data_IF_138549442055
#
_entry.id   IF_138549442055
#
_cell.length_a   1.000
_cell.length_b   1.000
_cell.length_c   1.000
_cell.angle_alpha   90.00
_cell.angle_beta   90.00
_cell.angle_gamma   90.00
#
_symmetry.space_group_name_H-M   'P 1'
#
loop_
_entity.id
_entity.type
_entity.pdbx_description
1 polymer ?
#
# COMPACT_ATOMS: atom_id res chain seq x y z
N UNK A 1 -45.36 -23.28 36.22
CA UNK A 1 -45.38 -23.27 37.65
C UNK A 1 -44.18 -24.06 37.34
N UNK A 2 -43.22 -23.53 38.58
CA UNK A 2 -41.65 -23.38 38.33
C UNK A 2 -41.11 -22.50 37.69
N UNK A 3 -40.82 -20.98 37.80
CA UNK A 3 -40.27 -20.57 39.09
C UNK A 3 -38.33 -21.15 38.94
N UNK A 4 -37.39 -20.61 38.95
CA UNK A 4 -36.38 -19.31 39.07
C UNK A 4 -35.16 -19.50 38.71
N UNK A 5 -34.63 -18.42 38.61
CA UNK A 5 -34.00 -17.67 39.34
C UNK A 5 -32.12 -18.37 39.54
N UNK A 6 -30.78 -17.18 39.87
CA UNK A 6 -29.89 -17.37 40.16
C UNK A 6 -28.87 -17.54 38.83
N UNK A 7 -27.46 -17.20 39.10
CA UNK A 7 -26.75 -15.71 39.20
C UNK A 7 -25.88 -15.98 38.40
N UNK A 8 -25.62 -14.39 37.99
CA UNK A 8 -24.54 -13.93 37.23
C UNK A 8 -23.74 -13.03 38.35
N UNK A 9 -23.53 -13.78 38.98
CA UNK A 9 -22.83 -12.88 40.00
C UNK A 9 -20.85 -13.00 39.78
N UNK A 10 -20.69 -11.86 38.74
CA UNK A 10 -19.46 -11.04 38.53
C UNK A 10 -19.17 -10.35 39.84
N UNK A 11 -19.05 -11.12 40.98
CA UNK A 11 -18.13 -10.84 42.28
C UNK A 11 -16.77 -10.95 42.00
N UNK A 12 -16.27 -10.17 40.89
CA UNK A 12 -15.03 -9.97 40.75
C UNK A 12 -14.04 -9.08 42.08
N UNK A 13 -14.28 -9.48 43.09
CA UNK A 13 -14.01 -8.21 43.92
C UNK A 13 -12.18 -8.17 44.51
N UNK A 14 -11.94 -8.18 43.71
CA UNK A 14 -10.47 -8.20 43.83
C UNK A 14 -9.55 -7.37 42.63
N UNK A 15 -10.22 -6.45 41.43
CA UNK A 15 -9.64 -5.74 40.58
C UNK A 15 -9.67 -4.22 41.16
N UNK A 16 -10.36 -3.78 42.26
CA UNK A 16 -10.92 -2.45 42.54
C UNK A 16 -10.05 -1.41 43.09
N UNK A 17 -8.93 -1.56 43.48
CA UNK A 17 -8.07 -1.68 44.61
C UNK A 17 -6.59 -0.54 44.10
N UNK A 18 -6.54 -0.79 43.29
CA UNK A 18 -4.74 0.45 42.30
C UNK A 18 -5.64 2.06 42.09
N UNK A 19 -6.57 2.22 41.64
CA UNK A 19 -7.02 3.52 41.51
C UNK A 19 -6.76 4.68 42.42
N UNK A 20 -6.34 4.51 43.70
CA UNK A 20 -6.09 5.65 44.50
C UNK A 20 -4.59 6.10 44.59
N UNK A 21 -3.90 6.85 43.73
CA UNK A 21 -2.70 7.77 43.79
C UNK A 21 -3.27 9.03 43.29
N UNK A 22 -3.90 9.85 43.90
CA UNK A 22 -4.49 11.12 43.68
C UNK A 22 -2.96 11.93 44.39
N UNK A 23 -2.07 12.75 43.54
CA UNK A 23 -1.27 14.09 43.99
C UNK A 23 -0.13 13.75 44.94
N UNK A 24 1.00 13.85 44.31
CA UNK A 24 2.00 14.99 44.53
C UNK A 24 3.01 14.81 43.48
N UNK A 25 3.26 16.28 43.25
CA UNK A 25 4.16 17.53 42.99
C UNK A 25 5.91 16.72 42.11
N UNK A 26 6.07 16.98 41.25
CA UNK A 26 7.33 17.66 40.65
C UNK A 26 7.20 18.13 39.49
N UNK A 27 6.59 19.02 39.13
CA UNK A 27 6.62 19.87 37.66
C UNK A 27 8.80 20.14 37.72
N UNK A 28 8.97 18.91 36.82
CA UNK A 28 10.38 20.10 36.48
C UNK A 28 10.20 20.46 35.42
N UNK A 29 10.15 21.64 35.33
CA UNK A 29 10.01 22.90 34.23
C UNK A 29 11.62 23.06 33.42
N UNK A 30 12.08 22.20 32.59
CA UNK A 30 13.49 22.14 31.78
C UNK A 30 13.62 23.23 31.15
N UNK A 31 14.74 24.58 31.68
CA UNK A 31 14.64 25.49 30.98
C UNK A 31 15.10 25.03 29.89
N UNK A 32 14.47 25.96 28.39
CA UNK A 32 14.65 25.89 27.70
C UNK A 32 15.47 26.72 26.86
N UNK A 33 15.85 27.36 27.33
CA UNK A 33 16.90 28.59 27.11
C UNK A 33 18.22 28.91 27.44
N UNK A 34 18.78 26.80 26.86
CA UNK A 34 20.46 27.65 27.19
C UNK A 34 21.19 27.28 25.44
N UNK A 35 21.57 28.67 25.07
CA UNK A 35 22.37 28.65 24.28
C UNK A 35 23.10 27.67 23.44
N UNK A 36 23.23 26.95 21.94
CA UNK A 36 23.85 26.22 21.61
C UNK A 36 25.15 25.96 21.76
N UNK A 37 26.12 25.19 22.29
CA UNK A 37 27.53 25.09 22.33
C UNK A 37 28.41 24.24 21.28
N UNK A 38 28.43 24.40 20.25
CA UNK A 38 28.95 23.38 19.25
C UNK A 38 30.21 23.29 19.79
N UNK A 39 31.19 21.96 20.51
CA UNK A 39 32.61 21.98 20.51
C UNK A 39 32.75 20.65 21.21
N UNK A 40 31.70 20.09 22.07
CA UNK A 40 31.69 18.73 22.80
C UNK A 40 31.48 17.26 22.07
N UNK A 41 31.68 16.85 20.70
CA UNK A 41 31.53 15.98 20.33
C UNK A 41 32.75 15.18 20.13
N UNK A 42 33.54 14.80 21.22
CA UNK A 42 34.48 13.59 21.50
C UNK A 42 33.84 12.50 21.57
N UNK A 43 33.93 11.73 20.17
CA UNK A 43 34.13 9.89 20.11
C UNK A 43 34.92 10.03 18.86
N UNK A 44 36.31 9.41 19.34
CA UNK A 44 37.54 8.83 18.23
C UNK A 44 37.30 8.63 17.16
N UNK A 45 37.31 9.23 15.87
CA UNK A 45 37.47 9.25 14.44
C UNK A 45 38.10 7.48 14.42
N UNK A 46 37.21 6.51 13.90
CA UNK A 46 38.47 5.83 13.34
C UNK A 46 38.64 6.24 11.71
N UNK A 47 39.78 5.69 11.27
CA UNK A 47 40.69 5.77 10.45
C UNK A 47 40.38 4.99 9.53
N UNK A 48 40.06 5.24 8.00
CA UNK A 48 40.50 3.92 7.24
C UNK A 48 40.19 2.70 6.81
N UNK A 49 38.66 2.87 6.40
CA UNK A 49 38.28 1.43 5.07
C UNK A 49 38.09 1.98 3.87
N UNK A 50 38.78 2.29 3.05
CA UNK A 50 38.18 2.63 1.80
C UNK A 50 37.51 1.22 1.16
N UNK A 51 35.79 1.99 1.23
CA UNK A 51 35.51 1.28 0.77
C UNK A 51 35.55 1.28 -0.80
N UNK A 52 35.91 0.34 -1.51
CA UNK A 52 36.04 0.69 -3.35
C UNK A 52 34.94 0.65 -3.89
N UNK A 53 34.28 1.78 -4.26
CA UNK A 53 33.89 2.00 -5.35
C UNK A 53 33.70 1.01 -6.55
N UNK A 54 32.94 -0.07 -6.85
CA UNK A 54 33.06 -0.57 -7.55
C UNK A 54 33.03 0.41 -9.24
N UNK A 55 34.01 0.41 -10.25
CA UNK A 55 33.96 1.13 -11.23
C UNK A 55 32.97 0.17 -12.12
N UNK A 56 31.38 0.52 -12.46
CA UNK A 56 31.03 -0.07 -13.23
C UNK A 56 31.67 0.54 -14.73
N UNK A 57 32.48 -0.46 -15.31
CA UNK A 57 32.58 -0.33 -16.62
C UNK A 57 31.33 -0.18 -17.77
N UNK A 58 31.70 0.92 -18.30
CA UNK A 58 31.07 1.47 -19.41
C UNK A 58 30.93 0.34 -20.66
N UNK A 59 29.16 0.19 -20.42
CA UNK A 59 28.88 -0.70 -21.56
C UNK A 59 27.87 0.14 -22.44
N UNK A 60 29.12 0.40 -23.70
CA UNK A 60 28.13 0.98 -24.92
C UNK A 60 27.21 -0.08 -25.30
N UNK A 61 25.68 0.43 -24.72
CA UNK A 61 24.65 -0.45 -25.42
C UNK A 61 24.18 1.51 -25.57
N UNK A 62 24.19 1.40 -26.81
CA UNK A 62 23.11 2.29 -27.72
C UNK A 62 22.23 2.45 -27.49
N UNK A 63 21.87 3.97 -26.65
CA UNK A 63 20.53 4.24 -26.50
C UNK A 63 20.02 4.54 -28.01
N UNK A 64 18.56 4.01 -28.39
CA UNK A 64 17.83 4.65 -29.73
C UNK A 64 18.01 6.02 -29.20
N UNK A 65 18.50 6.75 -30.24
CA UNK A 65 18.20 8.44 -30.31
C UNK A 65 16.45 8.48 -30.49
N UNK A 66 15.74 7.58 -29.64
CA UNK A 66 14.05 8.92 -29.64
C UNK A 66 14.33 9.62 -29.01
N UNK A 67 14.67 10.68 -29.74
CA UNK A 67 14.57 11.85 -29.18
C UNK A 67 13.63 12.60 -28.03
N UNK A 68 14.23 12.74 -26.97
CA UNK A 68 13.35 13.42 -25.57
C UNK A 68 13.04 15.00 -26.57
N UNK A 69 11.79 15.06 -26.92
CA UNK A 69 11.26 15.96 -27.12
C UNK A 69 11.02 16.56 -25.80
N UNK A 70 12.29 16.79 -24.91
CA UNK A 70 11.77 18.40 -24.19
C UNK A 70 11.02 19.51 -23.81
N UNK A 71 10.18 19.51 -24.97
CA UNK A 71 8.79 20.08 -25.18
C UNK A 71 7.76 19.58 -26.00
N UNK A 72 6.88 19.56 -24.56
CA UNK A 72 6.01 19.35 -24.51
C UNK A 72 5.18 20.74 -24.60
N UNK A 73 5.03 21.25 -25.86
CA UNK A 73 3.50 22.51 -25.62
C UNK A 73 3.09 22.56 -25.29
N UNK A 74 2.60 23.57 -23.76
CA UNK A 74 1.53 23.34 -23.65
C UNK A 74 0.38 23.26 -24.91
N UNK A 75 -1.03 22.79 -24.52
CA UNK A 75 -2.34 23.12 -25.20
C UNK A 75 -2.74 24.01 -26.14
N UNK A 76 -1.48 25.44 -25.26
CA UNK A 76 -2.47 27.00 -25.81
C UNK A 76 -1.13 27.30 -27.47
N UNK A 77 0.22 26.15 -27.54
CA UNK A 77 1.09 26.96 -28.48
C UNK A 77 1.35 25.48 -29.74
N UNK A 78 0.19 25.28 -29.94
CA UNK A 78 -0.28 24.00 -30.93
C UNK A 78 -0.67 25.54 -32.13
N UNK A 79 0.00 25.06 -33.78
CA UNK A 79 -0.50 25.43 -34.60
C UNK A 79 -1.58 24.45 -35.32
N UNK A 80 -2.33 24.78 -36.46
CA UNK A 80 -3.60 23.86 -36.85
C UNK A 80 -3.02 22.53 -37.09
N UNK A 81 -1.99 22.12 -37.23
CA UNK A 81 -1.52 21.13 -37.89
C UNK A 81 -1.41 19.61 -36.95
N UNK A 82 -1.78 19.90 -35.58
CA UNK A 82 -1.44 19.16 -34.33
C UNK A 82 -2.52 18.28 -33.82
N UNK A 83 -4.17 18.76 -34.45
CA UNK A 83 -5.30 18.13 -33.70
C UNK A 83 -5.31 16.76 -33.82
N UNK A 84 -4.80 15.50 -34.51
CA UNK A 84 -5.14 14.43 -33.88
C UNK A 84 -3.81 14.02 -32.41
N UNK A 85 -2.96 14.87 -32.64
CA UNK A 85 -1.90 14.48 -31.12
C UNK A 85 -3.18 15.39 -29.88
N UNK A 86 -3.48 16.40 -30.15
CA UNK A 86 -4.13 17.34 -29.20
C UNK A 86 -5.31 16.10 -28.65
N UNK A 87 -6.06 15.65 -29.37
CA UNK A 87 -7.40 15.02 -29.87
C UNK A 87 -6.79 13.64 -28.62
N UNK A 88 -5.79 12.92 -28.90
CA UNK A 88 -5.35 12.03 -27.52
C UNK A 88 -5.06 11.88 -26.80
N UNK A 89 -4.24 13.29 -26.32
CA UNK A 89 -3.94 13.85 -25.20
C UNK A 89 -4.97 14.41 -24.48
N UNK A 90 -6.54 14.77 -24.90
CA UNK A 90 -7.60 14.46 -24.13
C UNK A 90 -7.81 13.59 -23.66
N UNK A 91 -8.11 12.86 -24.82
CA UNK A 91 -8.99 11.24 -24.42
C UNK A 91 -7.66 11.07 -23.47
N UNK A 92 -6.62 10.74 -23.46
CA UNK A 92 -5.32 10.21 -22.01
C UNK A 92 -5.83 10.92 -20.66
N UNK A 93 -5.75 11.98 -20.60
CA UNK A 93 -6.11 12.92 -19.48
C UNK A 93 -7.84 12.64 -19.37
N UNK A 94 -9.04 12.54 -20.08
CA UNK A 94 -10.15 11.93 -19.77
C UNK A 94 -9.99 10.33 -18.93
N UNK A 95 -9.12 9.72 -19.36
CA UNK A 95 -9.00 8.13 -19.10
C UNK A 95 -7.95 8.06 -17.75
N UNK A 96 -7.18 8.83 -17.72
CA UNK A 96 -6.49 9.11 -16.85
C UNK A 96 -7.38 9.90 -15.06
N UNK A 97 -8.33 10.94 -15.51
CA UNK A 97 -9.31 11.15 -14.28
C UNK A 97 -10.13 10.30 -14.13
N UNK A 98 -10.73 9.72 -15.18
CA UNK A 98 -11.96 8.57 -14.88
C UNK A 98 -11.39 7.30 -15.93
N UNK A 99 -10.70 6.30 -15.21
CA UNK A 99 -10.62 5.52 -15.39
C UNK A 99 -11.38 4.14 -16.51
N UNK A 100 -13.29 4.43 -15.60
CA UNK A 100 -14.09 3.73 -16.26
C UNK A 100 -14.85 4.57 -17.45
N UNK A 101 -13.98 5.17 -17.92
CA UNK A 101 -14.66 6.13 -18.85
C UNK A 101 -15.21 5.17 -20.24
N UNK A 102 -16.79 5.52 -20.56
CA UNK A 102 -17.34 4.82 -21.73
C UNK A 102 -17.21 5.54 -22.78
N UNK A 103 -16.25 5.72 -23.58
CA UNK A 103 -16.17 6.70 -24.69
C UNK A 103 -17.24 6.84 -25.85
N UNK A 104 -17.87 5.66 -25.97
CA UNK A 104 -19.40 5.09 -26.83
C UNK A 104 -20.18 6.55 -26.24
N UNK A 105 -20.50 5.83 -25.26
CA UNK A 105 -21.45 6.75 -24.23
C UNK A 105 -21.23 8.47 -24.31
N UNK A 106 -20.34 8.74 -24.03
CA UNK A 106 -19.39 9.95 -24.15
C UNK A 106 -19.19 10.69 -25.41
N UNK A 107 -19.67 10.26 -26.58
CA UNK A 107 -20.01 10.18 -27.82
C UNK A 107 -18.37 11.08 -28.35
N UNK A 108 -18.15 11.23 -30.05
CA UNK A 108 -16.94 11.94 -30.36
C UNK A 108 -16.53 12.87 -29.85
N UNK A 109 -15.15 13.04 -29.58
CA UNK A 109 -14.74 14.08 -29.19
C UNK A 109 -13.75 15.07 -30.25
N UNK A 110 -13.27 16.19 -30.51
CA UNK A 110 -12.77 16.85 -31.06
C UNK A 110 -13.10 18.26 -31.24
N UNK A 111 -12.54 19.02 -32.38
CA UNK A 111 -13.19 20.51 -32.23
C UNK A 111 -14.57 20.90 -32.55
N UNK A 112 -14.57 22.41 -32.21
CA UNK A 112 -16.15 23.04 -32.20
C UNK A 112 -16.03 23.32 -33.42
N UNK A 113 -17.40 23.26 -34.18
CA UNK A 113 -17.41 23.58 -35.49
C UNK A 113 -17.80 24.95 -35.34
N UNK A 114 -18.26 26.14 -34.13
CA UNK A 114 -18.93 27.05 -34.34
C UNK A 114 -17.62 28.04 -34.29
N UNK A 115 -17.68 29.37 -35.64
CA UNK A 115 -17.25 29.89 -35.73
C UNK A 115 -16.66 31.07 -34.69
N UNK A 116 -15.30 30.76 -34.96
CA UNK A 116 -14.44 31.26 -33.83
C UNK A 116 -14.12 30.79 -32.29
N UNK A 117 -14.35 29.47 -32.70
CA UNK A 117 -14.00 28.51 -31.28
C UNK A 117 -13.58 27.26 -32.24
N UNK A 118 -13.06 26.80 -33.05
CA UNK A 118 -12.46 25.97 -33.75
C UNK A 118 -11.30 25.22 -33.19
N UNK A 119 -10.56 25.95 -32.14
CA UNK A 119 -9.57 25.12 -31.22
C UNK A 119 -10.14 24.92 -30.15
N UNK A 120 -11.17 25.03 -29.29
CA UNK A 120 -11.80 24.40 -28.39
C UNK A 120 -12.27 22.94 -28.75
N UNK A 121 -11.86 22.18 -27.59
CA UNK A 121 -12.26 20.62 -28.06
C UNK A 121 -13.71 20.32 -26.92
N UNK A 122 -14.32 19.99 -28.00
CA UNK A 122 -15.78 19.86 -27.23
C UNK A 122 -16.07 18.02 -27.36
N UNK A 123 -16.98 17.45 -26.76
CA UNK A 123 -17.63 16.56 -26.72
C UNK A 123 -19.12 16.33 -27.54
N UNK A 124 -19.43 15.91 -28.71
CA UNK A 124 -20.09 15.73 -29.27
C UNK A 124 -21.78 14.95 -28.80
N UNK A 125 -22.77 15.45 -28.75
CA UNK A 125 -23.73 14.41 -28.13
C UNK A 125 -24.41 13.93 -29.13
N UNK A 126 -25.25 12.39 -29.10
CA UNK A 126 -26.09 12.02 -30.22
C UNK A 126 -27.12 12.94 -31.08
N UNK A 127 -27.60 13.74 -30.81
CA UNK A 127 -28.67 14.99 -31.10
C UNK A 127 -27.69 16.54 -31.92
N UNK A 128 -26.09 16.09 -31.99
CA UNK A 128 -25.45 17.40 -32.96
C UNK A 128 -25.12 18.52 -31.56
N UNK A 129 -25.48 18.30 -30.23
CA UNK A 129 -24.79 19.59 -29.27
C UNK A 129 -23.23 18.83 -28.99
N UNK A 130 -23.01 20.74 -28.71
CA UNK A 130 -21.59 20.42 -28.47
C UNK A 130 -21.14 20.73 -26.66
N UNK A 131 -20.37 20.05 -26.31
CA UNK A 131 -20.18 20.16 -24.75
C UNK A 131 -18.48 20.32 -24.94
N UNK A 132 -18.25 21.58 -24.39
CA UNK A 132 -16.97 21.76 -23.98
C UNK A 132 -16.48 21.03 -23.16
N UNK A 133 -15.25 20.58 -23.15
CA UNK A 133 -14.83 19.78 -21.75
C UNK A 133 -14.06 20.52 -21.04
N UNK A 134 -13.15 20.85 -21.38
CA UNK A 134 -12.29 21.96 -20.54
C UNK A 134 -12.58 23.54 -20.35
N UNK A 135 -12.18 23.74 -19.16
CA UNK A 135 -12.03 25.26 -18.81
C UNK A 135 -11.45 25.74 -19.77
N UNK A 136 -11.32 27.47 -19.33
CA UNK A 136 -10.58 28.00 -21.00
C UNK A 136 -9.09 28.51 -20.41
N UNK A 137 -8.56 28.06 -19.24
CA UNK A 137 -7.49 28.03 -18.93
C UNK A 137 -6.28 26.62 -18.67
N UNK A 138 -7.46 25.31 -19.26
CA UNK A 138 -7.22 24.39 -19.16
C UNK A 138 -6.89 23.41 -18.21
N UNK A 139 -7.42 24.15 -16.70
CA UNK A 139 -7.04 23.83 -15.16
C UNK A 139 -7.60 22.61 -14.76
N UNK A 140 -8.19 21.77 -15.85
CA UNK A 140 -9.24 20.40 -15.85
C UNK A 140 -10.95 20.83 -16.63
N UNK A 141 -11.33 19.77 -16.13
CA UNK A 141 -13.02 19.81 -16.54
C UNK A 141 -13.88 21.15 -16.39
N UNK A 142 -14.67 21.10 -17.41
CA UNK A 142 -15.63 21.89 -17.10
C UNK A 142 -16.91 21.35 -16.02
N UNK A 143 -17.49 21.90 -15.18
CA UNK A 143 -18.42 21.24 -14.26
C UNK A 143 -19.56 20.91 -15.05
N UNK A 144 -20.16 22.01 -16.25
CA UNK A 144 -21.11 21.68 -17.17
C UNK A 144 -21.13 20.31 -18.02
N UNK A 145 -19.36 19.90 -17.89
CA UNK A 145 -18.95 19.02 -18.82
C UNK A 145 -19.28 17.30 -17.80
N UNK A 146 -18.84 17.38 -16.78
CA UNK A 146 -18.93 16.88 -15.84
C UNK A 146 -19.92 16.18 -15.39
N UNK A 147 -21.19 17.33 -14.96
CA UNK A 147 -22.20 17.05 -14.51
C UNK A 147 -23.02 16.27 -15.91
N UNK A 148 -23.12 16.64 -16.85
CA UNK A 148 -23.48 16.08 -18.58
C UNK A 148 -23.09 14.74 -18.73
N UNK A 149 -21.86 14.80 -18.25
CA UNK A 149 -21.85 13.18 -18.50
C UNK A 149 -20.78 12.24 -17.56
N UNK A 150 -21.90 12.41 -16.41
CA UNK A 150 -21.50 12.25 -15.33
C UNK A 150 -21.72 10.33 -15.85
N UNK A 151 -22.85 9.95 -16.01
CA UNK A 151 -22.86 8.39 -16.47
C UNK A 151 -22.14 7.72 -17.97
N UNK A 152 -21.70 8.76 -18.47
CA UNK A 152 -20.67 8.22 -19.81
C UNK A 152 -19.05 8.71 -18.78
N UNK A 153 -19.08 9.08 -18.16
CA UNK A 153 -17.56 8.97 -17.31
C UNK A 153 -16.80 8.49 -15.96
N UNK A 154 -18.02 7.92 -15.61
CA UNK A 154 -18.18 6.74 -14.25
C UNK A 154 -17.74 7.42 -13.12
N UNK A 155 -16.92 6.55 -12.30
CA UNK A 155 -15.99 6.83 -10.80
C UNK A 155 -14.28 7.86 -11.41
N UNK A 156 -14.36 8.82 -10.44
CA UNK A 156 -13.09 9.33 -10.90
C UNK A 156 -11.84 8.46 -10.24
N UNK A 157 -10.83 8.41 -10.68
CA UNK A 157 -9.74 8.02 -10.23
C UNK A 157 -9.35 7.81 -8.36
N UNK A 158 -9.55 9.01 -8.20
CA UNK A 158 -9.17 9.49 -6.58
C UNK A 158 -10.45 8.89 -5.63
N UNK A 159 -11.53 8.98 -6.40
CA UNK A 159 -12.46 8.27 -5.40
C UNK A 159 -11.96 6.38 -5.53
N UNK A 160 -11.63 5.92 -6.42
CA UNK A 160 -11.66 4.81 -6.77
C UNK A 160 -10.72 4.42 -5.84
N UNK A 161 -9.59 5.35 -5.93
CA UNK A 161 -7.70 4.62 -4.98
C UNK A 161 -8.18 4.81 -3.69
N UNK A 162 -9.40 6.04 -3.10
CA UNK A 162 -9.75 5.33 -1.91
C UNK A 162 -10.73 4.47 -1.17
N UNK A 163 -11.73 4.51 -1.96
CA UNK A 163 -12.10 2.87 -1.96
C UNK A 163 -10.79 1.68 -1.91
N UNK A 164 -10.44 1.83 -2.81
CA UNK A 164 -9.44 0.47 -2.91
C UNK A 164 -8.84 0.35 -1.42
N UNK A 165 -7.97 1.41 -1.15
CA UNK A 165 -7.22 1.80 0.02
C UNK A 165 -8.16 1.30 1.27
N UNK A 166 -9.56 1.65 1.54
CA UNK A 166 -10.18 0.99 2.73
C UNK A 166 -10.45 -0.41 2.34
N UNK A 167 -11.20 -0.93 1.17
CA UNK A 167 -10.84 -2.17 0.62
C UNK A 167 -9.09 -3.07 1.00
N UNK A 168 -8.41 -2.39 0.79
CA UNK A 168 -7.17 -3.18 0.82
C UNK A 168 -6.27 -3.40 2.65
N UNK A 169 -6.73 -2.03 3.11
CA UNK A 169 -6.81 -2.13 4.76
C UNK A 169 -7.51 -3.32 5.30
N UNK A 170 -8.71 -3.46 5.03
CA UNK A 170 -9.34 -4.66 5.21
C UNK A 170 -8.76 -6.16 4.91
N UNK A 171 -8.63 -6.24 3.83
CA UNK A 171 -7.82 -7.53 3.07
C UNK A 171 -7.00 -8.06 4.13
N UNK A 172 -5.79 -6.63 4.21
CA UNK A 172 -4.63 -6.93 5.07
C UNK A 172 -4.88 -7.25 6.69
N UNK A 173 -6.11 -6.73 6.95
CA UNK A 173 -6.76 -7.41 8.54
C UNK A 173 -6.63 -8.82 8.58
N UNK A 174 -7.54 -8.92 7.65
CA UNK A 174 -8.13 -10.87 7.01
C UNK A 174 -6.79 -11.14 6.87
N UNK A 175 -5.83 -10.99 5.89
CA UNK A 175 -4.65 -11.45 5.99
C UNK A 175 -3.95 -12.13 7.02
N UNK A 176 -3.42 -10.80 7.95
CA UNK A 176 -3.01 -11.08 9.11
C UNK A 176 -3.79 -11.94 10.06
N UNK A 177 -5.02 -12.05 10.60
CA UNK A 177 -5.90 -13.48 11.23
C UNK A 177 -5.86 -14.70 10.95
N UNK A 178 -5.72 -14.72 8.89
CA UNK A 178 -5.34 -16.02 8.35
C UNK A 178 -4.23 -16.15 8.68
N UNK A 179 -2.99 -15.55 8.89
CA UNK A 179 -1.51 -16.30 8.86
C UNK A 179 -1.22 -16.78 10.20
N UNK A 180 -2.04 -15.82 11.34
CA UNK A 180 -2.19 -16.45 12.70
C UNK A 180 -3.05 -17.88 13.04
N UNK A 181 -3.83 -17.70 11.68
CA UNK A 181 -4.37 -19.11 12.11
C UNK A 181 -3.70 -20.34 11.42
N UNK A 182 -3.51 -19.86 10.20
CA UNK A 182 -2.37 -21.22 10.08
C UNK A 182 -1.24 -21.40 10.51
N UNK A 183 -0.35 -20.44 11.21
CA UNK A 183 0.77 -20.52 12.45
C UNK A 183 0.39 -21.46 13.56
N UNK A 184 -1.03 -21.26 14.01
CA UNK A 184 -1.59 -22.06 15.02
C UNK A 184 -1.86 -23.20 14.56
N UNK A 185 -2.54 -23.64 13.28
CA UNK A 185 -2.71 -25.09 12.60
C UNK A 185 -0.96 -25.60 12.86
N UNK A 186 -0.66 -25.08 11.38
CA UNK A 186 1.15 -25.38 11.91
C UNK A 186 1.61 -25.98 13.36
N UNK A 187 1.50 -25.28 14.13
CA UNK A 187 1.65 -25.83 15.86
C UNK A 187 1.55 -27.05 16.43
N UNK A 188 -0.43 -27.07 16.00
CA UNK A 188 -0.92 -28.02 16.42
C UNK A 188 -0.16 -29.62 15.57
N UNK A 189 0.02 -29.46 14.00
CA UNK A 189 0.74 -30.52 13.52
C UNK A 189 1.79 -30.89 13.62
N UNK A 190 2.49 -30.02 14.02
CA UNK A 190 3.79 -30.30 14.89
C UNK A 190 3.99 -31.22 16.30
N UNK A 191 2.87 -30.97 16.75
CA UNK A 191 2.66 -31.39 17.91
C UNK A 191 2.15 -32.72 18.22
N UNK A 192 1.18 -32.76 17.21
CA UNK A 192 0.84 -34.02 16.56
C UNK A 192 1.58 -34.94 15.92
N UNK A 193 2.75 -34.86 15.53
CA UNK A 193 3.88 -35.42 14.93
C UNK A 193 4.86 -35.97 15.80
N UNK A 194 4.85 -35.01 17.06
CA UNK A 194 5.91 -35.12 17.70
C UNK A 194 5.38 -36.22 19.11
N UNK A 195 3.71 -36.04 19.28
CA UNK A 195 3.26 -36.89 20.15
C UNK A 195 2.98 -38.57 19.25
N UNK A 196 2.83 -38.71 17.74
CA UNK A 196 3.30 -39.51 17.44
C UNK A 196 4.44 -40.50 17.17
N UNK A 197 5.64 -39.78 17.43
CA UNK A 197 7.00 -40.04 17.52
C UNK A 197 6.87 -41.01 18.47
N UNK A 198 6.40 -39.88 19.78
CA UNK A 198 6.63 -40.71 21.63
C UNK A 198 5.83 -41.85 21.40
N UNK A 199 4.33 -42.35 20.59
CA UNK A 199 3.96 -43.43 20.64
C UNK A 199 4.76 -44.18 19.94
N UNK A 200 5.73 -43.82 19.00
CA UNK A 200 6.52 -44.83 18.63
C UNK A 200 7.54 -45.79 19.55
N UNK A 201 7.95 -44.21 20.27
CA UNK A 201 9.44 -44.70 20.73
C UNK A 201 8.76 -45.85 21.63
N UNK A 202 7.45 -45.36 22.70
CA UNK A 202 6.92 -46.25 23.63
C UNK A 202 6.42 -47.56 23.41
N UNK A 203 6.02 -47.50 21.62
CA UNK A 203 6.41 -48.83 21.29
C UNK A 203 7.23 -49.63 21.59
N UNK A 204 8.58 -49.49 21.39
CA UNK A 204 9.72 -49.73 20.97
C UNK A 204 10.34 -50.30 22.02
N UNK A 205 9.73 -49.26 23.30
CA UNK A 205 10.49 -49.61 24.64
C UNK A 205 9.88 -50.76 25.74
N UNK A 206 8.52 -50.79 25.06
CA UNK A 206 7.52 -51.77 25.32
C UNK A 206 8.00 -53.05 24.89
N UNK A 207 8.20 -53.30 23.44
CA UNK A 207 9.25 -54.28 22.77
C UNK A 207 9.98 -55.08 23.33
N UNK A 208 11.13 -53.87 23.48
CA UNK A 208 12.40 -54.14 24.01
C UNK A 208 12.03 -54.88 25.44
N UNK A 209 11.52 -54.55 26.23
CA UNK A 209 11.49 -54.71 28.05
C UNK A 209 10.43 -56.14 27.28
N UNK A 210 9.92 -56.30 26.75
CA UNK A 210 9.00 -57.91 26.17
C UNK A 210 10.33 -58.94 26.37
N UNK A 211 10.78 -58.62 25.06
CA UNK A 211 11.84 -59.19 25.01
C UNK A 211 13.01 -59.87 26.14
N UNK A 212 13.55 -58.35 26.76
CA UNK A 212 13.89 -58.61 28.47
C UNK A 212 13.46 -59.96 29.25
N UNK A 213 12.23 -59.42 29.09
CA UNK A 213 10.90 -60.69 30.25
C UNK A 213 11.46 -62.11 29.70
N UNK A 214 11.35 -62.26 28.35
CA UNK A 214 11.22 -63.45 27.85
C UNK A 214 12.81 -64.12 28.23
N UNK A 215 13.79 -63.31 27.91
CA UNK A 215 14.85 -63.67 28.33
C UNK A 215 15.25 -64.26 29.64
N UNK A 216 14.73 -63.16 30.16
CA UNK A 216 14.95 -63.28 32.25
C UNK A 216 13.83 -64.81 32.41
N UNK A 217 13.41 -64.87 31.92
CA UNK A 217 11.78 -65.42 32.80
C UNK A 217 12.06 -67.07 32.89
N UNK A 218 13.55 -67.66 31.91
CA UNK A 218 13.73 -68.83 32.52
C UNK A 218 14.73 -69.25 33.66
N UNK A 219 15.62 -67.42 34.33
CA UNK A 219 16.35 -67.92 35.33
C UNK A 219 15.55 -67.44 36.77
N UNK A 220 16.03 -68.11 38.19
CA UNK A 220 15.49 -68.07 39.26
C UNK A 220 15.96 -66.47 39.82
N UNK A 221 17.49 -66.59 39.69
CA UNK A 221 17.81 -65.24 40.19
C UNK A 221 18.04 -64.37 39.58
N UNK A 222 16.96 -64.18 38.88
CA UNK A 222 16.85 -62.44 37.79
C UNK A 222 15.29 -61.78 38.68
N UNK A 223 14.92 -62.58 39.58
CA UNK A 223 13.66 -62.07 40.20
C UNK A 223 13.42 -60.50 40.83
N UNK A 224 14.23 -60.35 40.96
CA UNK A 224 14.21 -58.73 41.20
C UNK A 224 13.95 -57.80 39.94
N UNK A 225 15.31 -57.99 38.97
CA UNK A 225 15.14 -57.17 37.45
C UNK A 225 13.58 -57.53 36.74
N UNK A 226 13.21 -58.78 36.88
CA UNK A 226 11.59 -59.39 36.48
C UNK A 226 10.60 -58.63 36.93
N UNK A 227 10.68 -58.08 38.48
CA UNK A 227 9.57 -57.17 39.34
C UNK A 227 9.96 -55.85 38.30
N UNK A 228 10.96 -55.26 38.30
CA UNK A 228 11.30 -53.97 37.65
C UNK A 228 11.33 -53.58 35.89
N UNK A 229 11.43 -54.68 35.52
CA UNK A 229 10.83 -54.69 33.86
C UNK A 229 8.93 -54.53 33.47
N UNK A 230 8.93 -55.32 34.88
CA UNK A 230 6.91 -55.55 34.90
C UNK A 230 6.68 -54.17 35.58
N UNK A 231 7.03 -53.19 36.06
CA UNK A 231 6.71 -52.10 36.77
C UNK A 231 6.94 -50.88 35.59
N UNK A 232 8.17 -51.08 34.66
CA UNK A 232 8.49 -50.52 33.95
C UNK A 232 7.45 -50.58 32.37
N UNK A 233 7.05 -51.34 32.08
CA UNK A 233 6.07 -51.99 31.63
C UNK A 233 4.57 -51.65 31.82
N UNK A 234 4.22 -51.76 32.93
CA UNK A 234 2.88 -51.13 33.20
C UNK A 234 2.95 -49.71 33.11
N UNK A 235 4.18 -48.61 33.60
CA UNK A 235 4.35 -47.30 33.35
C UNK A 235 4.41 -46.91 32.28
N UNK A 236 5.11 -47.63 30.98
CA UNK A 236 4.98 -47.34 29.84
C UNK A 236 3.90 -47.62 28.76
N UNK A 237 2.87 -48.44 29.39
CA UNK A 237 1.33 -48.88 28.74
C UNK A 237 0.66 -47.62 29.31
N UNK A 238 0.78 -47.24 30.07
CA UNK A 238 -0.04 -45.94 30.55
C UNK A 238 0.49 -45.04 30.24
N UNK A 239 1.61 -44.58 29.32
CA UNK A 239 1.84 -43.35 29.13
C UNK A 239 1.53 -43.75 27.64
N UNK A 240 1.59 -44.47 26.93
CA UNK A 240 1.20 -44.68 25.42
C UNK A 240 -0.06 -44.96 24.94
N UNK A 241 -1.09 -45.15 26.48
CA UNK A 241 -2.46 -44.94 26.45
C UNK A 241 -2.83 -43.05 26.19
N UNK A 242 -1.67 -42.90 26.86
CA UNK A 242 -2.04 -41.19 27.37
C UNK A 242 -1.76 -40.62 25.68
N UNK A 243 -0.59 -40.68 25.51
CA UNK A 243 0.03 -40.26 24.00
C UNK A 243 -0.85 -40.76 22.83
N UNK A 244 -1.62 -41.62 22.77
CA UNK A 244 -2.24 -41.98 22.09
C UNK A 244 -3.71 -41.23 21.55
N UNK A 245 -4.21 -40.35 23.34
CA UNK A 245 -5.84 -39.86 23.20
C UNK A 245 -5.03 -38.46 22.75
N UNK A 246 -3.87 -37.90 23.48
CA UNK A 246 -3.51 -36.82 22.51
C UNK A 246 -3.31 -36.62 21.24
N UNK A 247 -2.50 -37.79 20.50
CA UNK A 247 -2.82 -37.33 18.81
C UNK A 247 -4.01 -37.30 18.35
N UNK A 248 -5.03 -38.49 19.37
CA UNK A 248 -6.47 -38.22 18.69
C UNK A 248 -7.30 -36.96 18.78
N UNK A 249 -7.19 -36.15 19.69
CA UNK A 249 -6.99 -35.02 20.24
C UNK A 249 -6.77 -34.11 19.39
N UNK A 250 -5.40 -33.74 19.14
CA UNK A 250 -4.67 -32.76 18.22
C UNK A 250 -5.02 -33.21 16.62
N UNK A 251 -5.51 -34.52 16.22
CA UNK A 251 -5.97 -34.75 15.26
C UNK A 251 -7.38 -34.34 15.15
N UNK A 252 -8.45 -33.93 16.22
CA UNK A 252 -9.80 -33.11 15.72
C UNK A 252 -9.29 -31.70 15.70
N UNK A 253 -8.23 -31.32 16.12
CA UNK A 253 -8.41 -29.97 16.17
C UNK A 253 -7.53 -29.65 14.42
N UNK A 254 -6.41 -30.35 14.25
CA UNK A 254 -5.89 -30.43 12.97
C UNK A 254 -7.04 -30.49 11.50
N UNK A 255 -8.36 -30.38 11.74
CA UNK A 255 -8.96 -30.83 10.10
C UNK A 255 -8.76 -29.73 9.65
N UNK A 256 -8.76 -28.33 9.68
CA UNK A 256 -8.93 -27.28 9.26
C UNK A 256 -7.46 -26.93 8.65
N UNK A 257 -6.54 -27.17 8.73
CA UNK A 257 -5.21 -26.83 8.44
C UNK A 257 -4.80 -26.29 6.73
N UNK A 258 -4.87 -27.23 6.54
CA UNK A 258 -4.68 -27.60 4.44
C UNK A 258 -5.73 -26.28 3.95
N UNK A 259 -7.10 -25.75 4.76
CA UNK A 259 -7.94 -25.13 3.77
C UNK A 259 -6.67 -23.70 4.29
N UNK A 260 -6.47 -23.67 5.49
CA UNK A 260 -6.21 -22.25 6.43
C UNK A 260 -5.23 -21.74 5.27
N UNK A 261 -3.98 -22.59 4.66
CA UNK A 261 -2.90 -22.01 3.61
C UNK A 261 -3.52 -21.70 2.54
N UNK A 262 -4.91 -22.45 1.72
CA UNK A 262 -4.99 -22.27 0.66
C UNK A 262 -5.71 -20.55 0.76
N UNK A 263 -6.43 -20.25 1.53
CA UNK A 263 -6.81 -19.11 1.93
C UNK A 263 -6.29 -17.93 2.48
N UNK A 264 -4.79 -18.13 2.77
CA UNK A 264 -3.75 -17.45 3.11
C UNK A 264 -3.19 -16.87 1.75
N UNK A 265 -2.83 -17.49 0.76
CA UNK A 265 -2.67 -18.00 -0.31
C UNK A 265 -3.31 -17.10 -1.75
N UNK A 266 -4.79 -17.17 -1.28
CA UNK A 266 -6.18 -16.61 -2.09
C UNK A 266 -5.96 -15.34 -1.67
N UNK A 267 -5.95 -15.16 0.02
CA UNK A 267 -5.87 -13.42 -0.03
C UNK A 267 -4.70 -12.68 -0.37
N UNK A 268 -3.47 -13.08 -0.37
CA UNK A 268 -2.52 -12.28 -0.59
C UNK A 268 -2.59 -12.41 -2.46
N UNK A 269 -2.90 -13.26 -3.08
CA UNK A 269 -3.00 -12.82 -4.63
C UNK A 269 -3.84 -12.04 -4.78
N UNK A 270 -5.23 -11.67 -4.13
CA UNK A 270 -6.51 -10.81 -4.64
C UNK A 270 -5.39 -9.64 -4.22
N UNK A 271 -4.81 -9.41 -2.96
CA UNK A 271 -4.09 -8.17 -2.44
C UNK A 271 -3.68 -7.45 -3.45
N UNK A 272 -2.28 -8.74 -3.70
CA UNK A 272 -1.53 -8.24 -5.21
C UNK A 272 -1.79 -7.48 -6.31
N UNK A 273 -2.90 -8.28 -7.29
CA UNK A 273 -3.38 -7.54 -7.97
C UNK A 273 -4.11 -6.41 -7.72
N UNK A 274 -4.88 -6.39 -6.38
CA UNK A 274 -5.44 -5.00 -6.07
C UNK A 274 -4.33 -3.57 -6.10
N UNK A 275 -3.46 -4.03 -5.45
CA UNK A 275 -2.50 -3.00 -4.55
C UNK A 275 -1.23 -2.60 -6.01
N UNK A 276 -1.46 -3.56 -7.45
CA UNK A 276 -1.06 -3.36 -8.19
C UNK A 276 -2.22 -2.34 -9.22
N UNK A 277 -2.56 -2.65 -9.12
CA UNK A 277 -4.03 -2.11 -9.70
C UNK A 277 -4.35 -0.30 -9.11
N UNK A 278 -4.08 0.01 -8.04
CA UNK A 278 -4.12 1.16 -7.39
C UNK A 278 -2.50 2.03 -7.86
N UNK A 279 -1.59 0.89 -8.06
CA UNK A 279 -0.24 1.76 -8.15
C UNK A 279 -0.34 2.26 -9.47
N UNK A 280 -0.79 1.69 -10.77
CA UNK A 280 -1.17 1.92 -11.94
C UNK A 280 -2.15 3.06 -12.03
N UNK A 281 -2.87 2.95 -11.43
CA UNK A 281 -4.32 4.41 -11.25
C UNK A 281 -3.77 5.39 -10.93
N UNK A 282 -2.37 5.51 -9.70
CA UNK A 282 -1.84 6.61 -8.72
C UNK A 282 -0.87 7.00 -9.63
N UNK A 283 -0.38 6.42 -10.28
CA UNK A 283 1.09 6.62 -11.36
C UNK A 283 -0.23 7.85 -12.43
N UNK A 284 -0.97 7.08 -13.22
CA UNK A 284 -1.37 7.99 -14.15
C UNK A 284 -2.18 8.82 -13.98
N UNK A 285 -2.40 8.84 -12.49
CA UNK A 285 -2.88 10.23 -11.87
C UNK A 285 -2.27 11.31 -11.44
N UNK A 286 -0.96 10.88 -10.91
CA UNK A 286 0.27 11.74 -10.89
C UNK A 286 0.98 12.08 -11.90
N UNK A 287 0.94 11.76 -13.12
CA UNK A 287 1.71 11.96 -14.36
C UNK A 287 0.51 13.05 -14.64
N UNK A 288 -0.76 12.93 -14.64
CA UNK A 288 -1.33 14.34 -14.85
C UNK A 288 -1.43 15.36 -14.09
N UNK A 289 -1.65 15.29 -12.64
CA UNK A 289 -1.02 16.77 -11.39
C UNK A 289 0.41 17.17 -12.50
N UNK A 290 1.73 16.57 -12.82
CA UNK A 290 2.57 17.70 -12.94
C UNK A 290 2.25 18.32 -13.92
N UNK A 291 1.63 17.93 -15.18
CA UNK A 291 0.88 18.69 -16.03
C UNK A 291 -0.08 20.47 -15.69
N UNK A 292 -0.93 20.27 -14.44
CA UNK A 292 -1.15 21.38 -13.58
C UNK A 292 -0.25 22.57 -13.14
N UNK A 293 0.82 21.73 -12.38
CA UNK A 293 1.51 21.85 -11.30
C UNK A 293 3.17 22.92 -12.61
N UNK A 294 3.69 22.45 -13.69
CA UNK A 294 4.22 23.46 -14.41
C UNK A 294 3.49 24.50 -14.97
N UNK A 295 2.42 24.52 -15.22
CA UNK A 295 1.45 25.53 -15.50
C UNK A 295 1.37 27.10 -14.20
N UNK A 296 1.77 26.73 -13.18
CA UNK A 296 1.71 27.50 -12.00
C UNK A 296 3.04 28.07 -12.08
N UNK A 297 4.03 27.34 -12.37
CA UNK A 297 5.69 27.70 -12.81
C UNK A 297 5.93 28.83 -13.86
N UNK A 298 5.07 28.21 -14.41
CA UNK A 298 4.95 29.47 -16.05
C UNK A 298 4.42 30.71 -16.05
N UNK A 299 2.83 30.66 -15.28
CA UNK A 299 2.54 31.85 -15.24
C UNK A 299 2.91 32.80 -14.17
N UNK A 300 4.02 32.57 -13.24
CA UNK A 300 4.39 32.99 -12.08
C UNK A 300 5.95 33.53 -13.06
N UNK A 301 6.72 32.57 -14.35
CA UNK A 301 7.63 33.36 -15.01
C UNK A 301 6.87 34.59 -16.28
N UNK A 302 5.67 33.93 -16.54
CA UNK A 302 5.35 35.22 -17.57
C UNK A 302 4.53 36.70 -16.23
N UNK A 303 4.65 36.23 -15.64
CA UNK A 303 3.73 37.80 -14.92
C UNK A 303 5.59 38.18 -15.11
N UNK A 304 6.43 37.66 -14.10
CA UNK A 304 7.64 38.63 -14.16
C UNK A 304 8.03 38.79 -15.38
N UNK A 305 8.28 38.30 -16.66
CA UNK A 305 8.83 38.78 -17.57
C UNK A 305 6.98 39.89 -18.29
N UNK A 306 6.27 40.52 -17.92
CA UNK A 306 5.69 41.26 -18.41
C UNK A 306 5.40 42.42 -17.58
N UNK A 307 6.27 42.52 -16.56
CA UNK A 307 6.32 43.21 -15.04
C UNK A 307 7.74 43.74 -15.78
N UNK A 308 8.78 43.42 -16.52
CA UNK A 308 10.13 43.72 -16.99
C UNK A 308 9.91 44.36 -18.00
N UNK A 309 8.82 44.08 -19.25
CA UNK A 309 8.12 44.62 -20.26
C UNK A 309 7.36 45.78 -19.80
N UNK A 310 6.94 45.94 -19.15
CA UNK A 310 5.82 47.45 -18.29
C UNK A 310 7.21 48.28 -17.79
N UNK A 311 8.18 47.85 -17.29
CA UNK A 311 9.36 48.74 -16.50
C UNK A 311 9.65 49.37 -17.73
N UNK A 312 10.50 48.98 -18.79
CA UNK A 312 11.29 48.89 -19.70
C UNK A 312 10.38 50.34 -20.47
N UNK A 313 9.19 49.74 -20.45
CA UNK A 313 8.33 50.93 -21.21
C UNK A 313 7.84 52.29 -20.46
N UNK A 314 8.44 52.49 -19.39
CA UNK A 314 8.51 53.73 -18.26
C UNK A 314 9.92 54.47 -18.66
N UNK A 315 10.70 53.90 -18.86
CA UNK A 315 11.57 54.72 -19.02
C UNK A 315 12.36 54.97 -20.05
N UNK A 316 11.47 55.32 -21.51
CA UNK A 316 12.23 56.09 -22.72
C UNK A 316 11.52 57.48 -22.65
N UNK A 317 12.45 58.75 -22.55
CA UNK A 317 11.89 59.96 -23.20
C UNK A 317 11.71 60.33 -24.74
N UNK A 318 10.34 60.82 -24.66
CA UNK A 318 10.31 61.11 -25.78
C UNK A 318 11.14 62.14 -26.48
N UNK A 319 11.54 62.30 -27.58
CA UNK A 319 12.53 63.32 -28.23
C UNK A 319 11.76 64.58 -28.05
N UNK A 320 11.53 66.01 -27.72
CA UNK A 320 11.00 67.21 -28.32
C UNK A 320 11.40 67.49 -29.68
N UNK A 321 10.38 67.50 -31.02
CA UNK A 321 10.28 67.68 -32.20
C UNK A 321 10.64 69.23 -31.78
N UNK A 322 11.79 70.10 -32.40
CA UNK A 322 11.95 71.56 -32.30
C UNK A 322 11.31 71.76 -33.83
N UNK A 323 10.36 72.61 -33.97
CA UNK A 323 10.07 73.57 -35.06
C UNK A 323 10.92 74.63 -35.87
N UNK A 324 11.37 74.86 -36.70
CA UNK A 324 12.07 75.67 -37.44
C UNK A 324 11.37 77.23 -37.85
N UNK A 325 12.54 77.57 -36.86
CA UNK A 325 12.12 79.64 -37.18
C UNK A 325 12.12 80.14 -38.29
N UNK A 326 11.44 80.44 -39.22
CA UNK A 326 11.02 81.69 -39.88
C UNK A 326 11.71 82.36 -39.53
N UNK A 327 12.64 83.08 -40.70
CA UNK A 327 13.94 84.32 -40.68
C UNK A 327 13.42 84.88 -41.66
N UNK A 328 13.05 86.10 -41.60
CA UNK A 328 12.86 86.94 -42.61
C UNK A 328 14.12 87.83 -42.74
#
# INVERSE_FOLDING_TARGET
MAEGGDEFGMDNRGLDHDIDHDDDDDEQEVDTTRPFQPGTASTPYHEGEQIPMQTFRHEQSGLPETSFDEQIPLLGDFTHHDKPAMLERAKNFIKAKFPRVDFAKLGPIGFSKKSGHEATMVSFGAKGGETEIFKKDNSGFLKKFTDSKKGALGARAEDIIAEDRETVREKQQRLKEAERQLKEAEKINADKENAAQEVQNLRNRLERNQARMDQLGSNVENESELRELQQKRKNYRADLENAKKEVSALEKQAKNAGKESAQVDKIRAELAVKESERNTLEERLNDTRALDELKEQEAGCSAKTRKIRLLSRMKTPHPLIKKPRKVE
#
